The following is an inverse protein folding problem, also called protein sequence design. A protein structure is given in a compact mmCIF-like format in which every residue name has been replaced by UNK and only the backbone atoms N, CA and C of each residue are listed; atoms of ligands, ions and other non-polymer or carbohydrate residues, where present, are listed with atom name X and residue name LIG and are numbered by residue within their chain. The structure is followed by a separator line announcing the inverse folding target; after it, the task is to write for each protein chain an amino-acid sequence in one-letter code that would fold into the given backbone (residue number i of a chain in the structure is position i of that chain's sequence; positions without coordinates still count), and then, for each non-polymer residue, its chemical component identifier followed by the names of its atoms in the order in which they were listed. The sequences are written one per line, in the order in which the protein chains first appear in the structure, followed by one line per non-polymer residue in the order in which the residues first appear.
data_IF_691136565099
#
_entry.id   IF_691136565099
#
_cell.length_a   1.000
_cell.length_b   1.000
_cell.length_c   1.000
_cell.angle_alpha   90.00
_cell.angle_beta   90.00
_cell.angle_gamma   90.00
#
_symmetry.space_group_name_H-M   'P 1'
#
loop_
_entity.id
_entity.type
_entity.pdbx_description
1 polymer ?
#
# COMPACT_ATOMS: atom_id res chain seq x y z
N UNK A 1 -6.77 -23.74 14.23
CA UNK A 1 -7.24 -21.88 14.95
C UNK A 1 -6.64 -21.42 13.38
N UNK A 2 -7.29 -20.34 12.84
CA UNK A 2 -6.68 -19.35 11.53
C UNK A 2 -5.65 -18.58 12.64
N UNK A 3 -4.75 -18.98 12.47
CA UNK A 3 -3.57 -17.76 13.19
C UNK A 3 -3.73 -16.53 12.00
N UNK A 4 -4.59 -15.47 13.10
CA UNK A 4 -4.86 -14.26 12.77
C UNK A 4 -3.19 -13.13 12.87
N UNK A 5 -2.73 -13.27 11.79
CA UNK A 5 -1.38 -12.23 11.20
C UNK A 5 -1.72 -10.68 11.59
N UNK A 6 -2.53 -10.28 12.89
CA UNK A 6 -2.49 -9.01 12.69
C UNK A 6 -1.62 -8.41 12.85
N UNK A 7 -0.58 -8.40 13.95
CA UNK A 7 0.78 -7.84 13.69
C UNK A 7 1.51 -7.93 12.27
N UNK A 8 1.89 -8.94 11.83
CA UNK A 8 2.24 -9.38 10.85
C UNK A 8 1.73 -7.78 10.09
N UNK A 9 0.31 -7.94 9.46
CA UNK A 9 -0.18 -7.26 9.04
C UNK A 9 -0.37 -5.22 9.13
N UNK A 10 0.25 -5.34 10.65
CA UNK A 10 0.44 -3.96 11.23
C UNK A 10 2.01 -3.54 10.69
N UNK A 11 2.57 -4.57 10.33
CA UNK A 11 3.84 -4.13 10.53
C UNK A 11 4.33 -4.05 9.01
N UNK A 12 4.19 -5.09 8.00
CA UNK A 12 3.69 -5.00 6.35
C UNK A 12 2.88 -3.11 6.26
N UNK A 13 2.37 -3.16 7.46
CA UNK A 13 1.34 -1.17 6.47
C UNK A 13 2.54 -0.38 6.96
N UNK A 14 3.76 -0.75 8.22
CA UNK A 14 4.90 0.23 8.24
C UNK A 14 5.87 0.51 7.60
N UNK A 15 6.21 -1.17 6.94
CA UNK A 15 7.18 -0.94 5.91
C UNK A 15 7.03 -0.52 4.82
N UNK A 16 5.29 -0.64 4.25
CA UNK A 16 4.57 0.37 3.08
C UNK A 16 5.35 1.76 3.11
N UNK A 17 4.70 2.26 4.47
CA UNK A 17 4.99 3.93 4.72
C UNK A 17 6.78 3.83 4.74
N UNK A 18 7.16 3.37 5.01
CA UNK A 18 8.64 3.19 5.13
C UNK A 18 9.60 3.94 4.22
N UNK A 19 8.70 2.43 3.11
CA UNK A 19 9.39 2.36 2.03
C UNK A 19 8.89 3.55 0.55
N UNK A 20 7.68 3.86 0.77
CA UNK A 20 7.10 5.43 0.58
C UNK A 20 8.01 6.28 0.75
N UNK A 21 8.13 6.04 2.02
CA UNK A 21 9.36 8.09 2.29
C UNK A 21 10.87 7.97 1.64
N UNK A 22 11.25 6.58 2.00
CA UNK A 22 12.83 6.36 1.40
C UNK A 22 12.40 6.40 -0.39
N UNK A 23 11.83 6.10 -0.77
CA UNK A 23 11.40 6.53 -2.53
C UNK A 23 11.37 8.05 -2.29
N UNK A 24 10.49 8.50 -1.86
CA UNK A 24 9.91 9.90 -2.22
C UNK A 24 10.80 11.29 -1.71
N UNK A 25 11.86 10.37 -0.37
CA UNK A 25 12.87 10.97 -0.18
C UNK A 25 14.27 11.37 -1.15
N UNK A 26 14.56 9.83 -1.54
CA UNK A 26 15.31 9.67 -2.55
C UNK A 26 15.51 10.70 -3.77
N UNK A 27 13.54 10.37 -4.62
CA UNK A 27 13.31 11.58 -5.65
C UNK A 27 13.36 12.71 -5.09
N UNK A 28 13.20 13.37 -4.18
CA UNK A 28 12.96 14.74 -3.70
C UNK A 28 14.88 15.67 -3.55
N UNK A 29 15.78 14.28 -3.34
CA UNK A 29 17.31 14.46 -2.73
C UNK A 29 17.89 14.50 -4.26
N UNK A 30 17.77 13.66 -5.00
CA UNK A 30 18.32 13.69 -6.44
C UNK A 30 17.48 15.10 -7.39
N UNK A 31 16.42 15.59 -6.65
CA UNK A 31 16.26 16.69 -7.66
C UNK A 31 17.14 18.29 -6.76
N UNK A 32 17.20 17.57 -5.86
CA UNK A 32 17.88 19.01 -4.64
C UNK A 32 19.42 19.08 -5.44
N UNK A 33 19.56 17.83 -5.45
CA UNK A 33 21.77 18.15 -6.03
C UNK A 33 21.48 18.07 -7.68
N UNK A 34 20.34 18.09 -8.32
CA UNK A 34 20.37 18.44 -9.94
C UNK A 34 20.52 20.38 -9.81
N UNK A 35 19.70 20.96 -9.19
CA UNK A 35 19.82 22.45 -9.13
C UNK A 35 19.17 23.21 -7.75
N UNK A 36 19.96 23.52 -6.96
CA UNK A 36 18.54 24.49 -5.37
C UNK A 36 17.99 25.44 -6.22
N UNK A 37 18.07 25.82 -7.68
CA UNK A 37 17.16 27.00 -8.10
C UNK A 37 16.01 26.10 -8.66
N UNK A 38 16.43 25.17 -9.10
CA UNK A 38 14.82 24.12 -9.59
C UNK A 38 13.76 24.53 -8.89
N UNK A 39 14.10 24.14 -7.41
CA UNK A 39 12.90 24.25 -6.27
C UNK A 39 12.01 25.53 -6.08
N UNK A 40 13.00 26.42 -6.80
CA UNK A 40 12.17 28.04 -6.48
C UNK A 40 11.41 28.28 -7.69
N UNK A 41 11.31 27.12 -8.55
CA UNK A 41 9.88 27.43 -9.97
C UNK A 41 9.05 26.74 -9.53
N UNK A 42 7.33 27.39 -9.52
CA UNK A 42 6.70 27.04 -9.19
C UNK A 42 6.00 25.89 -9.96
N UNK A 43 6.52 26.01 -11.37
CA UNK A 43 6.07 25.02 -12.23
C UNK A 43 6.61 23.69 -11.87
N UNK A 44 8.40 23.51 -10.72
CA UNK A 44 8.65 22.46 -10.22
C UNK A 44 8.06 21.81 -9.51
N UNK A 45 7.22 22.23 -8.62
CA UNK A 45 6.05 21.73 -7.85
C UNK A 45 4.91 20.92 -8.65
N UNK A 46 4.62 21.56 -9.71
CA UNK A 46 3.76 20.60 -10.31
C UNK A 46 4.33 19.63 -11.08
N UNK A 47 5.75 19.10 -11.53
CA UNK A 47 6.21 18.19 -11.83
C UNK A 47 6.24 16.91 -10.95
N UNK A 48 6.85 17.56 -9.32
CA UNK A 48 6.73 16.92 -8.62
C UNK A 48 5.46 15.71 -8.20
N UNK A 49 4.54 16.88 -8.19
CA UNK A 49 3.32 16.20 -7.90
C UNK A 49 2.77 14.91 -9.33
N UNK A 50 3.14 15.36 -10.20
CA UNK A 50 3.16 14.71 -11.55
C UNK A 50 3.52 13.55 -11.59
N UNK A 51 4.82 13.44 -10.80
CA UNK A 51 5.28 12.29 -10.95
C UNK A 51 5.50 11.38 -9.97
N UNK A 52 4.77 12.25 -8.25
CA UNK A 52 4.13 11.71 -7.65
C UNK A 52 2.85 10.66 -7.88
N UNK A 53 1.89 11.44 -8.26
CA UNK A 53 0.75 11.19 -8.97
C UNK A 53 1.41 9.20 -9.70
N UNK A 54 2.33 9.69 -10.96
CA UNK A 54 2.46 8.58 -11.85
C UNK A 54 3.11 7.47 -10.68
N UNK A 55 4.21 7.73 -10.00
CA UNK A 55 4.55 6.49 -9.01
C UNK A 55 3.63 5.80 -7.84
N UNK A 56 2.44 6.56 -7.70
CA UNK A 56 1.57 6.20 -7.00
C UNK A 56 0.15 5.36 -7.50
N UNK A 57 -0.30 5.98 -8.58
CA UNK A 57 -0.87 5.18 -9.44
C UNK A 57 -1.10 4.15 -10.51
N UNK A 58 0.47 4.54 -10.89
CA UNK A 58 0.73 3.39 -11.88
C UNK A 58 2.05 2.68 -11.01
N UNK A 59 3.07 3.05 -10.76
CA UNK A 59 4.01 1.74 -10.62
C UNK A 59 4.27 0.90 -9.15
N UNK A 60 3.27 1.96 -7.85
CA UNK A 60 2.92 1.25 -6.96
C UNK A 60 2.25 -0.01 -7.32
N UNK A 61 1.13 -0.03 -7.72
CA UNK A 61 0.07 -0.97 -8.01
C UNK A 61 0.61 -1.67 -9.16
N UNK A 62 1.74 -1.67 -10.23
CA UNK A 62 2.28 -2.41 -10.90
C UNK A 62 2.97 -3.60 -10.27
N UNK A 63 3.91 -2.93 -9.20
CA UNK A 63 4.71 -3.36 -8.25
C UNK A 63 4.14 -4.13 -7.10
N UNK A 64 2.98 -4.11 -6.51
CA UNK A 64 1.73 -4.58 -5.90
C UNK A 64 1.50 -6.39 -6.78
N UNK A 65 1.42 -6.09 -7.68
CA UNK A 65 0.39 -6.63 -9.01
C UNK A 65 1.67 -7.70 -8.72
N UNK A 66 3.11 -7.38 -9.29
CA UNK A 66 4.07 -8.87 -9.21
C UNK A 66 4.38 -8.98 -7.68
N UNK A 67 4.41 -8.63 -7.09
CA UNK A 67 4.76 -9.01 -5.58
C UNK A 67 3.05 -9.94 -5.14
N UNK A 68 2.36 -10.01 -5.86
CA UNK A 68 0.46 -10.68 -5.17
C UNK A 68 0.82 -10.10 -3.73
N UNK A 69 1.05 -8.70 -3.74
CA UNK A 69 0.80 -7.99 -2.51
C UNK A 69 1.73 -6.44 -2.26
N UNK A 70 1.91 -5.86 -1.11
CA UNK A 70 2.74 -4.72 -1.06
C UNK A 70 3.83 -5.45 -0.64
N UNK A 71 4.83 -4.76 -1.00
CA UNK A 71 6.24 -4.80 -0.75
C UNK A 71 6.56 -5.10 1.21
N UNK A 72 5.43 -4.07 2.07
CA UNK A 72 5.50 -4.48 3.15
C UNK A 72 5.12 -6.11 3.41
N UNK A 73 4.34 -6.77 2.65
CA UNK A 73 3.49 -7.89 2.54
C UNK A 73 4.20 -9.30 2.55
N UNK A 74 4.94 -8.72 1.40
CA UNK A 74 6.16 -9.81 0.99
C UNK A 74 7.30 -9.60 1.95
N UNK A 75 7.80 -8.57 2.21
CA UNK A 75 8.79 -8.74 3.56
C UNK A 75 8.29 -9.55 4.88
N UNK A 76 7.09 -9.91 5.14
CA UNK A 76 6.59 -10.59 5.81
C UNK A 76 6.18 -11.67 5.71
N UNK A 77 6.52 -12.71 4.41
CA UNK A 77 5.99 -13.70 3.80
C UNK A 77 4.12 -13.62 3.54
N UNK A 78 3.65 -12.18 3.09
CA UNK A 78 2.74 -12.47 3.26
C UNK A 78 1.85 -11.95 1.94
N UNK A 79 0.80 -12.64 1.31
CA UNK A 79 0.46 -12.42 0.08
C UNK A 79 -0.91 -12.22 0.13
N UNK A 80 -1.59 -11.87 -0.74
CA UNK A 80 -2.66 -11.69 -1.37
C UNK A 80 -3.80 -12.20 -2.28
N UNK A 81 -4.55 -13.21 -2.19
CA UNK A 81 -5.30 -14.67 -2.71
C UNK A 81 -6.83 -13.81 -3.05
N UNK A 82 -7.03 -13.84 -4.17
CA UNK A 82 -8.77 -13.52 -4.53
C UNK A 82 -9.43 -14.80 -3.99
N UNK A 83 -10.90 -14.23 -3.28
CA UNK A 83 -11.71 -15.58 -2.60
C UNK A 83 -12.64 -15.73 -4.05
N UNK A 84 -12.38 -14.79 -4.58
CA UNK A 84 -13.70 -15.10 -6.10
C UNK A 84 -12.98 -14.34 -7.49
N UNK A 85 -12.56 -14.51 -8.73
CA UNK A 85 -12.28 -13.82 -9.75
C UNK A 85 -10.58 -13.98 -9.50
N UNK A 86 -10.04 -13.15 -10.52
CA UNK A 86 -8.59 -12.77 -10.50
C UNK A 86 -8.25 -11.10 -9.75
N UNK A 87 -7.17 -11.32 -8.99
CA UNK A 87 -6.67 -10.00 -8.92
C UNK A 87 -5.88 -9.03 -10.19
N UNK A 88 -6.71 -7.98 -10.33
CA UNK A 88 -6.59 -6.99 -11.37
C UNK A 88 -5.93 -5.94 -10.77
N UNK A 89 -4.97 -5.13 -11.85
CA UNK A 89 -4.52 -3.74 -11.31
C UNK A 89 -5.26 -2.94 -10.79
N UNK A 90 -6.78 -2.92 -11.36
CA UNK A 90 -7.73 -1.75 -10.97
C UNK A 90 -8.49 -2.48 -9.31
N UNK A 91 -8.27 -3.61 -9.07
CA UNK A 91 -8.63 -4.41 -7.66
C UNK A 91 -7.25 -3.77 -6.85
N UNK A 92 -6.17 -4.04 -7.05
CA UNK A 92 -5.29 -3.35 -6.55
C UNK A 92 -4.83 -1.97 -6.54
N UNK A 93 -4.84 -1.00 -6.88
CA UNK A 93 -5.41 0.06 -7.05
C UNK A 93 -6.16 0.32 -5.91
N UNK A 94 -7.53 -0.08 -6.27
CA UNK A 94 -8.59 0.06 -5.05
C UNK A 94 -7.71 -0.30 -3.60
N UNK A 95 -7.50 -1.11 -3.48
CA UNK A 95 -7.01 -2.05 -2.40
C UNK A 95 -5.85 -0.96 -1.51
N UNK A 96 -4.94 -0.97 -2.57
CA UNK A 96 -3.72 0.02 -2.13
C UNK A 96 -3.20 1.38 -1.77
N UNK A 97 -4.31 1.66 -2.95
CA UNK A 97 -4.36 2.59 -3.12
C UNK A 97 -5.34 3.77 -2.05
N UNK A 98 -6.33 3.37 -2.50
CA UNK A 98 -8.12 4.40 -2.16
C UNK A 98 -8.47 3.86 -0.80
N UNK A 99 -8.87 2.64 -0.71
CA UNK A 99 -9.22 1.83 0.71
C UNK A 99 -7.79 1.94 2.11
N UNK A 100 -6.74 2.27 1.40
CA UNK A 100 -5.84 2.27 2.54
C UNK A 100 -5.75 3.80 2.95
N UNK A 101 -5.56 4.55 2.04
CA UNK A 101 -6.00 5.77 2.09
C UNK A 101 -6.77 6.30 3.03
N UNK A 102 -8.08 5.94 2.35
CA UNK A 102 -9.19 6.70 2.78
C UNK A 102 -9.55 5.96 4.70
N UNK A 103 -8.85 4.45 4.66
CA UNK A 103 -9.14 4.02 5.80
C UNK A 103 -7.99 4.33 7.40
N UNK A 104 -7.17 4.16 6.78
CA UNK A 104 -5.92 4.66 7.64
C UNK A 104 -5.30 5.74 7.56
N UNK A 105 -5.40 6.88 6.94
CA UNK A 105 -5.30 8.69 7.12
C UNK A 105 -6.34 8.90 8.15
N UNK A 106 -7.89 8.58 8.27
CA UNK A 106 -8.71 9.35 9.01
C UNK A 106 -8.27 8.95 10.09
N UNK A 107 -8.90 8.90 11.24
CA UNK A 107 -9.23 8.47 12.67
C UNK A 107 -10.62 7.53 12.38
N UNK A 108 -11.69 8.50 11.74
CA UNK A 108 -12.92 7.62 11.54
C UNK A 108 -12.53 6.21 11.24
N UNK A 109 -11.92 6.05 9.62
CA UNK A 109 -11.99 5.04 9.12
C UNK A 109 -10.61 4.14 9.83
N UNK A 110 -9.76 4.25 11.09
CA UNK A 110 -9.59 3.44 11.77
C UNK A 110 -10.26 2.71 12.62
N UNK A 111 -11.14 3.96 12.78
CA UNK A 111 -12.54 3.06 13.95
C UNK A 111 -13.50 2.46 13.30
N UNK A 112 -13.37 2.44 12.03
CA UNK A 112 -14.47 1.83 11.19
C UNK A 112 -14.41 0.12 10.83
N UNK A 113 -12.73 0.36 10.12
CA UNK A 113 -12.05 -0.67 10.39
C UNK A 113 -12.19 -1.81 11.62
N UNK A 114 -11.86 -0.84 13.02
CA UNK A 114 -11.66 -1.80 14.13
C UNK A 114 -13.19 -2.11 14.49
N UNK A 115 -14.48 -1.36 14.14
CA UNK A 115 -15.83 -2.00 14.56
C UNK A 115 -15.99 -3.10 13.56
N UNK A 116 -15.61 -3.13 12.08
CA UNK A 116 -15.94 -4.05 11.09
C UNK A 116 -15.33 -5.00 11.43
N UNK A 117 -13.71 -4.96 12.11
CA UNK A 117 -13.06 -5.98 12.08
C UNK A 117 -13.72 -7.39 13.40
N UNK A 118 -14.14 -6.18 14.46
CA UNK A 118 -14.56 -7.02 15.12
C UNK A 118 -16.10 -7.80 15.33
N UNK A 119 -16.77 -7.24 14.37
CA UNK A 119 -18.04 -8.13 13.37
C UNK A 119 -17.80 -9.25 12.90
N UNK A 120 -17.38 -8.79 11.45
CA UNK A 120 -16.98 -9.43 10.10
C UNK A 120 -15.54 -10.76 10.64
N UNK A 121 -14.70 -10.44 11.64
CA UNK A 121 -13.45 -10.67 11.53
C UNK A 121 -12.62 -10.96 10.60
N UNK A 122 -12.73 -9.63 9.58
CA UNK A 122 -11.28 -9.72 8.33
C UNK A 122 -11.56 -8.22 7.96
N UNK A 123 -10.51 -7.83 7.58
CA UNK A 123 -10.48 -6.18 7.07
C UNK A 123 -11.44 -5.74 5.89
N UNK A 124 -11.94 -4.47 6.46
CA UNK A 124 -12.79 -4.10 5.06
C UNK A 124 -12.95 -4.23 3.82
N UNK A 125 -11.38 -3.92 3.56
CA UNK A 125 -11.58 -3.98 2.08
C UNK A 125 -10.90 -5.27 1.43
N UNK A 126 -10.44 -6.74 2.25
CA UNK A 126 -10.77 -7.52 2.11
C UNK A 126 -11.84 -8.06 1.68
N UNK A 127 -12.77 -7.56 2.80
CA UNK A 127 -14.50 -8.15 2.71
C UNK A 127 -14.92 -7.73 1.41
N UNK A 128 -14.93 -6.41 0.94
CA UNK A 128 -15.21 -5.67 -0.22
C UNK A 128 -14.52 -6.88 -1.76
N UNK A 129 -13.29 -6.07 -1.52
CA UNK A 129 -12.73 -6.67 -2.77
C UNK A 129 -12.35 -8.21 -3.18
N UNK A 130 -12.95 -9.06 -1.74
CA UNK A 130 -13.11 -10.30 -2.12
C UNK A 130 -11.65 -11.13 -2.38
N UNK A 131 -10.95 -10.53 -0.80
CA UNK A 131 -9.62 -10.96 -0.77
C UNK A 131 -9.19 -11.38 0.53
N UNK A 132 -7.77 -12.21 0.30
CA UNK A 132 -7.71 -12.27 1.90
C UNK A 132 -6.20 -12.52 1.51
N UNK A 133 -5.76 -12.45 3.18
CA UNK A 133 -4.12 -12.31 3.28
C UNK A 133 -3.70 -13.93 3.97
N UNK A 134 -2.73 -14.38 2.82
CA UNK A 134 -1.88 -15.19 3.84
C UNK A 134 -0.60 -14.79 3.69
N UNK A 135 -0.16 -16.28 4.75
CA UNK A 135 1.41 -16.37 4.59
C UNK A 135 2.18 -17.69 4.06
N UNK A 136 3.31 -17.27 3.19
CA UNK A 136 3.80 -18.47 3.25
C UNK A 136 4.27 -18.81 3.82
N UNK A 137 3.75 -20.50 4.22
CA UNK A 137 4.54 -21.47 4.90
C UNK A 137 6.25 -21.64 4.51
N UNK A 138 7.07 -21.65 5.03
CA UNK A 138 8.09 -21.82 4.72
C UNK A 138 8.90 -23.03 3.91
N UNK A 139 9.08 -23.38 2.93
CA UNK A 139 9.70 -24.11 1.84
C UNK A 139 10.49 -24.93 2.77
N UNK A 140 10.17 -26.01 3.09
CA UNK A 140 11.17 -26.94 3.86
C UNK A 140 12.71 -27.11 3.14
#
# INVERSE_FOLDING_TARGET
MKKNYFFDRLMSLCYDYLFVIIIMGFIAFGLYYLNDQVIKIPYFIIVIIVIEAVFYFIIYPLICLKLKGSLGKSLNDLYIEPTLGHITYGRILFREIFLKQILYITIIGIIVEIFFYLIKKQTLHDYYLKTKVLKKEPEE
#
